data_IF_950581556305
#
_entry.id   IF_950581556305
#
_cell.length_a   1.000
_cell.length_b   1.000
_cell.length_c   1.000
_cell.angle_alpha   90.00
_cell.angle_beta   90.00
_cell.angle_gamma   90.00
#
_symmetry.space_group_name_H-M   'P 1'
#
loop_
_entity.id
_entity.type
_entity.pdbx_description
1 polymer ?
#
# COMPACT_ATOMS: atom_id res chain seq x y z
N UNK A 1 15.81 0.67 15.98
CA UNK A 1 14.52 0.30 16.34
C UNK A 1 13.48 0.94 15.60
N UNK A 2 14.41 2.60 15.39
CA UNK A 2 13.01 3.10 15.27
C UNK A 2 12.02 2.75 13.80
N UNK A 3 13.13 2.45 12.63
CA UNK A 3 12.38 2.07 11.02
C UNK A 3 11.18 0.84 11.48
N UNK A 4 11.42 0.18 12.04
CA UNK A 4 10.35 -1.32 12.17
C UNK A 4 9.56 -0.94 13.08
N UNK A 5 9.08 0.16 13.84
CA UNK A 5 8.36 0.74 14.39
C UNK A 5 7.40 1.86 13.35
N UNK A 6 7.54 2.28 12.52
CA UNK A 6 7.08 3.03 11.29
C UNK A 6 6.72 2.37 10.19
N UNK A 7 7.31 1.06 10.07
CA UNK A 7 6.96 0.18 8.83
C UNK A 7 5.90 -0.79 9.65
N UNK A 8 5.90 -0.85 10.75
CA UNK A 8 4.61 -1.62 11.88
C UNK A 8 3.52 -0.13 11.95
N UNK A 9 3.43 0.80 11.65
CA UNK A 9 2.50 1.74 11.81
C UNK A 9 2.07 1.85 10.57
N UNK A 10 2.63 2.09 9.56
CA UNK A 10 1.99 2.27 7.98
C UNK A 10 1.72 0.79 7.52
N UNK A 11 2.73 0.16 7.31
CA UNK A 11 2.57 -1.22 6.24
C UNK A 11 1.68 -2.15 6.81
N UNK A 12 1.66 -2.52 8.40
CA UNK A 12 0.72 -3.46 8.97
C UNK A 12 -0.48 -2.29 9.67
N UNK A 13 -1.14 -1.26 8.91
CA UNK A 13 -1.76 -0.76 9.44
C UNK A 13 -1.96 -0.55 11.34
N UNK A 14 -1.25 -0.45 11.80
CA UNK A 14 -1.10 -0.28 13.48
C UNK A 14 -1.84 1.20 13.75
N UNK A 15 -0.82 1.97 13.01
CA UNK A 15 -1.73 3.64 12.90
C UNK A 15 -3.10 4.10 12.45
N UNK A 16 -4.38 3.43 12.75
CA UNK A 16 -5.91 3.71 12.44
C UNK A 16 -6.43 4.46 12.06
N UNK A 17 -6.06 5.75 12.82
CA UNK A 17 -6.39 7.24 12.20
C UNK A 17 -5.63 7.65 10.85
N UNK A 18 -4.93 7.46 10.59
CA UNK A 18 -3.93 7.83 9.46
C UNK A 18 -4.29 7.33 8.36
N UNK A 19 -4.82 5.49 8.44
CA UNK A 19 -5.41 4.42 7.50
C UNK A 19 -6.46 5.12 7.03
N UNK A 20 -7.17 5.62 8.01
CA UNK A 20 -9.02 5.74 7.50
C UNK A 20 -8.81 7.09 6.88
N UNK A 21 -8.01 8.35 7.38
CA UNK A 21 -7.79 9.26 6.42
C UNK A 21 -6.99 9.30 5.23
N UNK A 22 -6.71 7.98 4.74
CA UNK A 22 -6.10 7.50 3.79
C UNK A 22 -6.53 7.25 2.96
N UNK A 23 -7.40 6.21 3.15
CA UNK A 23 -8.69 5.46 2.67
C UNK A 23 -9.53 6.39 2.28
N UNK A 24 -9.71 7.88 2.79
CA UNK A 24 -10.96 8.30 2.84
C UNK A 24 -10.77 9.67 1.97
N UNK A 25 -9.22 10.17 1.94
CA UNK A 25 -8.11 11.26 0.77
C UNK A 25 -8.41 10.32 -0.74
N UNK A 26 -7.89 8.77 -0.60
CA UNK A 26 -7.99 8.46 -2.12
C UNK A 26 -8.52 7.87 -2.34
N UNK A 27 -9.88 7.72 -1.95
CA UNK A 27 -11.18 7.16 -2.21
C UNK A 27 -11.42 7.39 -3.91
N UNK A 28 -11.55 8.67 -4.43
CA UNK A 28 -11.93 9.30 -5.70
C UNK A 28 -10.99 8.69 -6.58
N UNK A 29 -9.49 8.49 -6.33
CA UNK A 29 -8.35 7.95 -7.49
C UNK A 29 -8.69 6.94 -7.33
N UNK A 30 -8.80 6.11 -6.37
CA UNK A 30 -8.72 4.57 -5.73
C UNK A 30 -9.72 3.85 -6.76
N UNK A 31 -10.91 4.42 -6.61
CA UNK A 31 -12.15 3.62 -7.60
C UNK A 31 -12.26 3.76 -8.90
N UNK A 32 -10.99 4.64 -9.72
CA UNK A 32 -10.48 4.07 -10.84
C UNK A 32 -10.11 3.28 -11.03
N UNK A 33 -10.32 2.96 -12.34
CA UNK A 33 -9.66 1.97 -13.20
C UNK A 33 -7.98 1.99 -13.06
N UNK A 34 -7.17 1.26 -12.89
CA UNK A 34 -5.51 1.28 -12.52
C UNK A 34 -5.05 2.34 -14.10
N UNK A 35 -5.36 1.78 -15.07
CA UNK A 35 -4.73 3.01 -15.82
C UNK A 35 -4.79 4.37 -15.71
N UNK A 36 -6.31 4.99 -15.36
CA UNK A 36 -6.53 6.38 -14.85
C UNK A 36 -6.11 6.81 -13.81
N UNK A 37 -5.31 6.04 -13.15
CA UNK A 37 -5.23 6.61 -11.45
C UNK A 37 -3.86 7.75 -11.52
N UNK A 38 -4.03 8.68 -10.69
CA UNK A 38 -2.67 9.74 -11.01
C UNK A 38 -1.61 9.26 -9.92
N UNK A 39 -0.21 8.83 -9.85
CA UNK A 39 0.67 8.28 -8.55
C UNK A 39 1.07 9.72 -8.01
N UNK A 40 0.90 10.95 -8.57
CA UNK A 40 1.66 12.24 -8.04
C UNK A 40 0.06 12.44 -7.11
N UNK A 41 -1.06 12.45 -7.86
CA UNK A 41 -1.50 12.73 -7.07
C UNK A 41 -2.65 12.45 -5.66
N UNK A 42 -1.92 10.68 -5.72
CA UNK A 42 -2.17 9.93 -4.59
C UNK A 42 -0.88 9.77 -2.95
N UNK A 43 0.57 10.79 -3.80
CA UNK A 43 1.42 10.89 -3.13
C UNK A 43 0.97 12.68 -2.62
N UNK A 44 0.60 13.47 -3.00
CA UNK A 44 0.35 14.54 -2.44
C UNK A 44 -0.80 14.52 -1.47
N UNK A 45 -1.53 13.37 -1.96
CA UNK A 45 -2.80 13.01 -0.54
C UNK A 45 -2.27 12.57 0.96
N UNK A 46 -1.19 11.58 -0.10
CA UNK A 46 -0.24 10.85 1.27
C UNK A 46 0.26 12.01 2.30
N UNK A 47 1.00 13.17 1.77
CA UNK A 47 1.87 14.26 2.28
C UNK A 47 0.89 14.85 2.84
N UNK A 48 -0.37 15.31 2.77
CA UNK A 48 -1.62 16.03 3.12
C UNK A 48 -2.12 14.93 4.57
N UNK A 49 -2.40 13.91 4.02
CA UNK A 49 -3.04 12.86 5.49
C UNK A 49 -2.11 12.49 6.65
N UNK A 50 0.06 12.58 6.35
CA UNK A 50 0.97 12.37 6.79
C UNK A 50 0.49 13.50 7.76
N UNK A 51 0.10 14.85 7.50
CA UNK A 51 0.43 15.76 8.37
C UNK A 51 -0.97 16.50 9.47
N UNK A 52 -1.94 15.69 8.95
CA UNK A 52 -3.18 15.64 9.20
C UNK A 52 -3.56 14.41 10.83
N UNK A 53 -3.52 13.52 10.16
CA UNK A 53 -3.41 12.30 11.36
C UNK A 53 -2.54 12.75 12.43
N UNK A 54 -2.05 11.53 13.80
CA UNK A 54 -1.01 11.59 14.57
C UNK A 54 0.16 11.09 13.83
N UNK A 55 -0.03 10.38 13.17
CA UNK A 55 1.33 10.09 11.86
C UNK A 55 2.16 11.11 12.21
N UNK A 56 1.77 12.64 12.12
CA UNK A 56 3.00 13.77 12.15
C UNK A 56 3.71 13.72 13.04
N UNK A 57 4.02 13.22 14.35
CA UNK A 57 4.94 13.25 15.18
C UNK A 57 6.34 11.71 14.84
N UNK A 58 6.03 11.15 13.73
CA UNK A 58 6.84 9.90 13.52
C UNK A 58 7.92 10.48 12.84
N UNK A 59 9.28 10.33 12.89
CA UNK A 59 10.52 11.11 12.14
C UNK A 59 11.18 10.39 10.73
N UNK A 60 10.31 9.30 10.62
CA UNK A 60 10.41 8.51 9.34
C UNK A 60 9.52 8.72 8.58
N UNK A 61 8.33 9.31 8.98
CA UNK A 61 7.24 9.68 7.99
C UNK A 61 7.70 9.89 6.70
N UNK A 62 8.72 10.99 5.84
CA UNK A 62 9.43 11.40 5.01
C UNK A 62 9.50 10.18 4.23
N UNK A 63 9.91 8.45 4.68
CA UNK A 63 10.30 7.65 3.65
C UNK A 63 9.23 7.03 3.47
N UNK A 64 8.11 6.92 4.06
CA UNK A 64 6.54 6.42 3.42
C UNK A 64 6.55 6.99 1.97
N UNK A 65 6.45 6.15 1.22
CA UNK A 65 5.66 6.83 -0.69
C UNK A 65 4.29 5.74 -0.56
N UNK A 66 3.63 6.31 -1.91
CA UNK A 66 2.66 5.28 -2.35
C UNK A 66 2.89 5.35 -4.12
N UNK A 67 2.57 4.12 -4.79
CA UNK A 67 2.54 3.93 -5.82
C UNK A 67 1.30 3.24 -6.42
N UNK A 68 1.22 2.86 -7.50
CA UNK A 68 0.36 2.06 -8.20
C UNK A 68 1.13 0.90 -8.62
N UNK A 69 1.23 -0.35 -8.43
CA UNK A 69 1.63 -1.67 -8.76
C UNK A 69 0.28 -2.37 -9.57
N UNK A 70 0.41 -2.49 -11.26
CA UNK A 70 -0.52 -2.75 -12.33
C UNK A 70 -0.25 -4.26 -12.40
N UNK A 71 -0.28 -5.23 -11.09
CA UNK A 71 -0.54 -6.58 -11.15
C UNK A 71 -1.30 -6.82 -9.79
N UNK A 72 -2.26 -7.97 -10.24
CA UNK A 72 -2.96 -8.32 -8.68
C UNK A 72 -1.65 -9.09 -7.64
N UNK A 73 -2.02 -9.18 -6.79
CA UNK A 73 -1.71 -9.36 -5.33
C UNK A 73 -0.89 -10.98 -5.75
N UNK A 74 -1.91 -11.93 -6.28
CA UNK A 74 -1.38 -13.30 -6.79
C UNK A 74 -0.11 -12.83 -7.72
N UNK A 75 -0.13 -12.61 -8.65
CA UNK A 75 1.05 -12.73 -9.78
C UNK A 75 1.99 -11.86 -8.92
N UNK A 76 1.96 -10.75 -7.63
CA UNK A 76 2.63 -10.83 -6.96
C UNK A 76 3.79 -11.20 -6.02
N UNK A 77 2.94 -12.02 -5.33
CA UNK A 77 3.43 -13.50 -4.96
C UNK A 77 4.23 -14.06 -5.41
N UNK A 78 3.92 -14.64 -6.68
CA UNK A 78 4.72 -15.72 -7.51
C UNK A 78 5.70 -14.87 -7.98
N UNK A 79 6.11 -14.13 -8.23
CA UNK A 79 7.23 -13.61 -8.31
C UNK A 79 8.31 -13.25 -7.37
N UNK A 80 7.67 -13.21 -6.39
CA UNK A 80 8.76 -13.22 -5.05
C UNK A 80 9.16 -14.03 -4.70
N UNK A 81 8.55 -15.49 -4.93
CA UNK A 81 8.48 -16.86 -4.17
C UNK A 81 9.13 -18.11 -5.17
N UNK A 82 9.73 -16.68 -6.22
CA UNK A 82 10.13 -18.08 -7.47
C UNK A 82 9.42 -19.26 -7.68
N UNK A 83 7.92 -19.01 -7.72
CA UNK A 83 7.61 -20.26 -7.64
C UNK A 83 6.21 -20.59 -8.82
N UNK A 84 6.37 -19.36 -9.30
CA UNK A 84 5.34 -19.43 -10.57
C UNK A 84 6.56 -18.99 -11.94
N UNK A 85 7.08 -20.24 -12.23
CA UNK A 85 7.44 -20.84 -13.46
C UNK A 85 6.47 -21.19 -14.37
N UNK A 86 5.99 -20.48 -15.24
CA UNK A 86 5.43 -20.48 -16.48
C UNK A 86 3.88 -21.35 -17.10
N UNK A 87 2.85 -21.38 -15.61
CA UNK A 87 2.57 -21.12 -15.81
C UNK A 87 0.99 -20.39 -15.58
N UNK A 88 1.09 -19.19 -15.54
CA UNK A 88 -0.25 -18.60 -15.01
C UNK A 88 0.12 -17.23 -16.50
N UNK A 89 0.90 -17.03 -17.77
CA UNK A 89 0.87 -16.05 -18.24
C UNK A 89 -0.41 -16.31 -19.44
N UNK A 90 -1.31 -16.82 -19.04
CA UNK A 90 -2.65 -16.91 -19.88
C UNK A 90 -3.81 -16.49 -18.99
N UNK A 91 -3.71 -15.29 -18.23
CA UNK A 91 -5.20 -14.59 -17.06
C UNK A 91 -5.05 -13.06 -18.36
N UNK A 92 -6.30 -12.93 -19.28
CA UNK A 92 -7.23 -11.85 -19.41
C UNK A 92 -6.88 -10.52 -18.82
N UNK A 93 -6.71 -9.16 -19.59
CA UNK A 93 -6.49 -7.90 -19.14
C UNK A 93 -7.30 -8.38 -18.00
N UNK A 94 -7.18 -8.22 -16.59
CA UNK A 94 -7.78 -8.10 -15.63
C UNK A 94 -8.58 -6.89 -15.40
N UNK A 95 -9.62 -6.14 -15.65
CA UNK A 95 -10.18 -4.46 -15.47
C UNK A 95 -9.49 -4.23 -14.04
N UNK A 96 -7.80 -3.70 -13.40
CA UNK A 96 -7.70 -3.90 -12.28
C UNK A 96 -8.18 -2.41 -11.81
N UNK A 97 -8.87 -2.32 -10.72
CA UNK A 97 -8.93 -0.94 -9.82
C UNK A 97 -7.94 -0.36 -9.13
N UNK A 98 -7.71 1.05 -8.94
CA UNK A 98 -6.74 1.41 -8.35
C UNK A 98 -6.88 1.06 -6.88
N UNK A 99 -7.12 0.69 -6.05
CA UNK A 99 -7.94 -0.19 -5.10
C UNK A 99 -6.78 -1.52 -4.69
N UNK A 100 -7.02 -2.37 -5.48
CA UNK A 100 -6.15 -3.62 -5.71
C UNK A 100 -4.89 -3.12 -6.18
N UNK A 101 -4.48 -2.20 -6.63
CA UNK A 101 -3.06 -1.98 -7.01
C UNK A 101 -2.11 -0.98 -6.16
N UNK A 102 -3.21 -0.62 -5.55
CA UNK A 102 -2.34 0.73 -4.23
C UNK A 102 -1.67 -0.14 -3.55
N UNK A 103 -0.42 0.55 -3.55
CA UNK A 103 0.57 0.25 -2.64
C UNK A 103 1.60 1.36 -1.53
N UNK A 104 2.04 1.43 -0.88
CA UNK A 104 3.06 2.25 0.38
C UNK A 104 4.29 1.43 0.29
N UNK A 105 5.12 2.11 0.16
CA UNK A 105 6.49 1.88 -0.60
C UNK A 105 7.30 2.21 0.94
N UNK A 106 8.73 1.88 1.36
CA UNK A 106 9.07 2.77 2.63
C UNK A 106 10.62 2.52 2.30
N UNK A 107 11.20 4.03 2.15
CA UNK A 107 12.28 3.89 1.39
C UNK A 107 13.23 3.86 2.85
N UNK A 108 14.11 3.15 2.89
CA UNK A 108 15.01 2.74 3.52
C UNK A 108 16.45 3.08 3.08
N UNK A 109 17.61 3.90 3.52
CA UNK A 109 18.63 4.35 3.21
C UNK A 109 19.82 3.07 3.73
N UNK A 110 20.99 3.11 3.49
CA UNK A 110 22.38 2.84 4.21
C UNK A 110 22.39 3.14 5.59
N UNK A 111 22.67 2.69 6.58
CA UNK A 111 23.00 1.26 6.38
C UNK A 111 21.96 0.41 7.12
N UNK A 112 20.75 0.46 7.22
CA UNK A 112 19.82 -0.33 7.69
C UNK A 112 19.18 -0.69 6.53
N UNK A 113 19.72 -0.41 5.04
CA UNK A 113 18.74 -1.64 4.04
C UNK A 113 19.93 -2.79 3.93
N UNK A 114 20.99 -2.63 4.76
CA UNK A 114 20.94 -4.28 4.54
C UNK A 114 20.26 -5.17 5.58
N UNK A 115 19.67 -4.93 6.56
CA UNK A 115 18.61 -5.62 7.33
C UNK A 115 17.27 -5.56 6.64
N UNK A 116 16.76 -4.13 6.60
CA UNK A 116 15.49 -3.90 5.73
C UNK A 116 15.81 -4.14 4.15
N UNK A 117 16.15 -4.85 3.39
CA UNK A 117 16.43 -5.33 2.16
C UNK A 117 15.01 -5.00 1.37
N UNK A 118 14.93 -4.91 0.51
CA UNK A 118 14.33 -4.95 -1.12
C UNK A 118 13.21 -6.08 -1.16
N UNK A 119 13.22 -6.86 -0.71
CA UNK A 119 12.83 -8.72 -0.36
C UNK A 119 12.16 -8.44 0.72
N UNK A 120 12.66 -7.98 2.16
CA UNK A 120 11.63 -7.86 3.67
C UNK A 120 10.67 -6.49 2.95
N UNK A 121 10.81 -5.89 2.99
CA UNK A 121 10.11 -4.71 2.22
C UNK A 121 9.19 -5.12 1.17
N UNK A 122 9.30 -5.88 0.03
CA UNK A 122 8.69 -6.21 -0.68
C UNK A 122 7.05 -7.70 0.11
N UNK A 123 7.53 -8.11 0.93
CA UNK A 123 7.15 -8.99 1.71
C UNK A 123 5.87 -8.46 2.98
N UNK A 124 6.33 -6.53 3.57
CA UNK A 124 5.28 -6.10 4.29
C UNK A 124 5.04 -5.33 3.03
N UNK A 125 4.93 -5.12 1.73
CA UNK A 125 4.24 -4.24 0.86
C UNK A 125 2.60 -5.40 0.55
N UNK A 126 3.47 -6.62 0.44
CA UNK A 126 2.12 -7.63 0.12
C UNK A 126 1.57 -7.70 1.29
N UNK A 127 1.58 -8.01 2.42
CA UNK A 127 0.71 -8.06 3.55
C UNK A 127 0.09 -6.62 3.57
N UNK A 128 0.25 -5.48 3.55
CA UNK A 128 -0.51 -4.36 3.13
C UNK A 128 -0.74 -4.07 2.38
N UNK A 129 -1.16 -4.69 1.39
CA UNK A 129 -2.30 -4.60 0.01
C UNK A 129 -3.57 -5.35 0.37
N UNK A 130 -3.07 -6.62 1.17
CA UNK A 130 -4.32 -7.85 1.67
C UNK A 130 -4.88 -6.82 2.85
N UNK A 131 -4.37 -6.44 3.76
CA UNK A 131 -5.02 -5.89 4.86
C UNK A 131 -6.06 -4.45 4.63
N UNK A 132 -5.08 -3.61 3.56
CA UNK A 132 -5.55 -2.27 2.74
C UNK A 132 -7.20 -2.93 2.21
N UNK A 133 -6.92 -3.66 1.52
CA UNK A 133 -8.28 -4.61 0.75
C UNK A 133 -9.25 -4.99 1.85
N UNK A 134 -8.98 -5.34 2.72
CA UNK A 134 -10.15 -6.55 3.68
C UNK A 134 -10.82 -4.71 4.41
N UNK A 135 -9.69 -4.23 4.59
CA UNK A 135 -10.08 -3.05 5.34
C UNK A 135 -11.05 -1.95 4.45
N UNK A 136 -11.14 -1.87 3.36
CA UNK A 136 -11.66 -1.27 1.96
C UNK A 136 -12.84 -1.49 2.07
N UNK A 137 -13.04 -3.08 2.22
CA UNK A 137 -14.06 -4.01 2.15
C UNK A 137 -15.24 -3.88 3.75
N UNK A 138 -14.64 -4.15 4.51
CA UNK A 138 -15.09 -3.52 5.78
C UNK A 138 -15.95 -2.30 5.85
N UNK A 139 -15.23 -1.57 5.10
CA UNK A 139 -15.73 -0.12 5.30
C UNK A 139 -16.70 -0.03 4.57
N UNK A 140 -17.13 -0.78 3.25
CA UNK A 140 -17.69 -0.96 2.21
C UNK A 140 -19.39 -1.41 2.83
N UNK A 141 -19.19 -2.88 3.68
CA UNK A 141 -19.74 -3.07 4.54
C UNK A 141 -20.64 -2.12 5.17
N UNK A 142 -19.79 -1.85 6.42
CA UNK A 142 -20.11 -0.94 7.51
C UNK A 142 -21.28 1.02 6.35
N UNK A 143 -20.95 0.77 5.44
CA UNK A 143 -21.51 2.00 4.80
C UNK A 143 -23.02 1.44 4.29
N UNK A 144 -23.19 0.00 3.47
CA UNK A 144 -24.68 -0.16 3.11
C UNK A 144 -25.11 -0.89 4.06
N UNK A 145 -24.98 -1.02 5.29
CA UNK A 145 -25.48 -2.12 6.62
C UNK A 145 -26.56 -0.47 7.38
N UNK A 146 -25.67 0.57 7.25
CA UNK A 146 -26.83 2.20 8.23
C UNK A 146 -26.98 2.63 6.83
#
# INVERSE_FOLDING_TARGET
MGHLISIKKYLLLHQGDFISQLMDACEEELNKNVDKVLPVKLENLLGLTLRLSSAKNDPYKDQLHCDILPINLVTQMGKITHKLDEYWTSESKIELTGIECFILKFEVKWPVSLVLNQFAISKYQMLFRQLFYCKHVERQLCIFIL
#
